data_IF_278369580848
#
_entry.id   IF_278369580848
#
_cell.length_a   1.000
_cell.length_b   1.000
_cell.length_c   1.000
_cell.angle_alpha   90.00
_cell.angle_beta   90.00
_cell.angle_gamma   90.00
#
_symmetry.space_group_name_H-M   'P 1'
#
loop_
_entity.id
_entity.type
_entity.pdbx_description
1 polymer ?
#
# COMPACT_ATOMS: atom_id res chain seq x y z
N UNK A 1 -0.55 23.51 -26.85
CA UNK A 1 -0.43 21.95 -25.49
C UNK A 1 0.69 21.71 -25.00
N UNK A 2 1.30 22.73 -24.46
CA UNK A 2 2.73 22.10 -23.73
C UNK A 2 2.84 21.34 -22.42
N UNK A 3 3.01 20.18 -22.21
CA UNK A 3 2.59 19.34 -21.36
C UNK A 3 2.99 19.60 -20.01
N UNK A 4 3.34 21.08 -19.81
CA UNK A 4 3.83 21.24 -18.36
C UNK A 4 5.30 20.33 -17.79
N UNK A 5 5.76 19.79 -18.59
CA UNK A 5 6.61 18.80 -17.85
C UNK A 5 7.69 19.55 -18.79
N UNK A 6 9.27 19.44 -18.27
CA UNK A 6 10.68 19.78 -18.39
C UNK A 6 10.74 18.61 -20.14
N UNK A 7 11.19 18.73 -21.04
CA UNK A 7 11.61 17.88 -22.05
C UNK A 7 13.06 16.75 -21.37
N UNK A 8 13.47 16.84 -20.68
CA UNK A 8 14.57 16.30 -20.43
C UNK A 8 14.09 15.42 -19.44
N UNK A 9 12.76 15.73 -18.87
CA UNK A 9 12.02 14.40 -18.16
C UNK A 9 11.47 13.23 -18.88
N UNK A 10 11.04 13.71 -19.92
CA UNK A 10 10.50 12.70 -21.18
C UNK A 10 11.29 12.28 -21.32
N UNK A 11 12.75 12.59 -22.04
CA UNK A 11 14.00 11.74 -22.31
C UNK A 11 14.71 10.57 -21.23
N UNK A 12 14.93 10.57 -20.10
CA UNK A 12 14.64 10.15 -18.94
C UNK A 12 13.82 8.90 -18.74
N UNK A 13 12.39 9.26 -19.39
CA UNK A 13 11.51 8.01 -18.94
C UNK A 13 11.22 6.96 -20.20
N UNK A 14 11.64 7.96 -21.01
CA UNK A 14 11.92 6.98 -22.09
C UNK A 14 13.28 5.73 -22.19
N UNK A 15 14.21 6.39 -21.40
CA UNK A 15 15.40 5.60 -21.34
C UNK A 15 15.01 4.64 -20.41
N UNK A 16 14.47 5.14 -18.97
CA UNK A 16 14.04 4.54 -18.38
C UNK A 16 12.57 2.81 -18.19
N UNK A 17 11.89 3.62 -19.06
CA UNK A 17 10.84 2.67 -19.84
C UNK A 17 11.72 1.68 -20.53
N UNK A 18 12.49 1.70 -21.23
CA UNK A 18 12.88 0.73 -22.24
C UNK A 18 14.05 -0.36 -21.64
N UNK A 19 14.98 0.35 -20.54
CA UNK A 19 15.54 -0.66 -19.86
C UNK A 19 14.88 -1.28 -18.40
N UNK A 20 13.82 -0.63 -17.62
CA UNK A 20 13.07 -0.89 -16.53
C UNK A 20 11.90 -1.40 -16.47
N UNK A 21 11.54 -0.98 -17.47
CA UNK A 21 9.84 -0.84 -17.65
C UNK A 21 8.86 0.44 -17.17
N UNK A 22 7.87 -0.35 -17.40
CA UNK A 22 6.54 1.23 -16.92
C UNK A 22 6.93 1.84 -15.60
N UNK A 23 6.74 0.77 -14.60
CA UNK A 23 7.17 1.30 -12.93
C UNK A 23 8.24 2.10 -12.46
N UNK A 24 9.74 1.63 -13.03
CA UNK A 24 10.57 2.55 -13.00
C UNK A 24 10.31 3.48 -13.55
N UNK A 25 9.72 3.56 -14.79
CA UNK A 25 9.77 4.78 -16.19
C UNK A 25 8.96 6.53 -15.43
N UNK A 26 7.95 6.00 -14.82
CA UNK A 26 7.26 7.32 -14.65
C UNK A 26 7.28 7.65 -13.20
N UNK A 27 8.53 7.28 -11.96
CA UNK A 27 8.53 7.48 -10.79
C UNK A 27 8.95 9.04 -10.97
N UNK A 28 8.03 9.62 -10.23
CA UNK A 28 8.13 11.30 -9.98
C UNK A 28 9.00 11.30 -8.78
N UNK A 29 9.56 12.73 -7.92
CA UNK A 29 10.06 12.70 -6.54
C UNK A 29 9.64 12.65 -5.57
N UNK A 30 9.59 11.64 -4.80
CA UNK A 30 8.51 11.28 -3.82
C UNK A 30 7.78 9.91 -4.11
N UNK A 31 7.57 9.44 -5.23
CA UNK A 31 6.74 8.58 -5.73
C UNK A 31 7.39 7.39 -4.66
N UNK A 32 6.93 7.01 -3.57
CA UNK A 32 7.02 5.61 -2.89
C UNK A 32 7.20 4.51 -3.55
N UNK A 33 7.91 3.74 -4.01
CA UNK A 33 8.65 2.16 -4.08
C UNK A 33 6.98 1.53 -4.77
N UNK A 34 6.80 0.44 -5.49
CA UNK A 34 5.41 0.37 -5.69
C UNK A 34 5.24 -0.60 -4.83
N UNK A 35 6.48 -1.45 -4.47
CA UNK A 35 6.20 -2.85 -3.56
C UNK A 35 5.92 -2.24 -2.08
N UNK A 36 6.71 -1.28 -1.44
CA UNK A 36 6.23 -0.10 -0.28
C UNK A 36 4.75 -0.08 0.21
N UNK A 37 4.01 0.59 -1.53
CA UNK A 37 2.80 0.64 -1.50
C UNK A 37 1.47 -1.05 -1.30
N UNK A 38 2.59 -1.56 -1.99
CA UNK A 38 1.82 -3.11 -1.71
C UNK A 38 1.88 -3.98 -0.20
N UNK A 39 2.93 -3.72 0.44
CA UNK A 39 3.08 -3.90 1.42
C UNK A 39 2.34 -3.24 2.60
N UNK A 40 2.14 -1.99 2.19
CA UNK A 40 1.31 -1.36 3.34
C UNK A 40 -0.47 -1.75 3.03
N UNK A 41 -0.59 -1.96 1.72
CA UNK A 41 -1.92 -2.34 1.59
C UNK A 41 -2.17 -3.62 2.09
N UNK A 42 -1.24 -4.54 1.68
CA UNK A 42 -1.13 -6.19 2.91
C UNK A 42 -1.02 -5.99 4.47
N UNK A 43 -0.23 -5.12 4.81
CA UNK A 43 -0.31 -4.99 6.12
C UNK A 43 -1.52 -4.51 6.84
N UNK A 44 -2.08 -3.39 6.19
CA UNK A 44 -3.38 -3.31 6.82
C UNK A 44 -4.31 -4.08 6.48
N UNK A 45 -4.63 -4.98 6.16
CA UNK A 45 -5.32 -5.83 5.69
C UNK A 45 -5.18 -6.84 6.75
N UNK A 46 -3.87 -7.22 7.05
CA UNK A 46 -3.34 -7.96 8.12
C UNK A 46 -4.12 -7.66 9.55
N UNK A 47 -3.55 -5.93 9.78
CA UNK A 47 -3.80 -5.45 10.57
C UNK A 47 -5.87 -5.71 10.93
N UNK A 48 -6.62 -5.01 10.07
CA UNK A 48 -8.31 -5.25 10.08
C UNK A 48 -8.49 -6.76 10.63
N UNK A 49 -7.67 -7.79 9.87
CA UNK A 49 -8.23 -9.46 9.98
C UNK A 49 -7.96 -9.44 11.98
N UNK A 50 -7.04 -9.25 12.06
CA UNK A 50 -6.00 -9.78 13.85
C UNK A 50 -7.06 -8.82 14.44
N UNK A 51 -7.43 -7.33 14.17
CA UNK A 51 -8.05 -6.76 14.88
C UNK A 51 -9.73 -7.13 15.65
N UNK A 52 -10.51 -7.82 14.47
CA UNK A 52 -11.40 -8.27 14.03
C UNK A 52 -11.63 -9.70 14.79
N UNK A 53 -10.36 -10.57 14.97
CA UNK A 53 -10.22 -11.72 15.68
C UNK A 53 -10.37 -11.47 17.28
N UNK A 54 -9.36 -10.57 17.06
CA UNK A 54 -9.42 -10.20 18.84
C UNK A 54 -10.33 -9.93 19.62
N UNK A 55 -11.16 -9.41 19.10
CA UNK A 55 -12.51 -8.58 19.00
C UNK A 55 -13.90 -9.14 19.46
N UNK A 56 -13.90 -10.44 18.42
CA UNK A 56 -14.70 -11.45 18.00
C UNK A 56 -14.23 -12.51 19.83
N UNK A 57 -13.28 -12.76 20.08
CA UNK A 57 -12.79 -13.40 21.28
C UNK A 57 -12.95 -12.40 22.79
N UNK A 58 -12.54 -11.03 22.61
CA UNK A 58 -13.15 -10.30 23.94
C UNK A 58 -14.28 -9.98 23.98
N UNK A 59 -15.30 -10.44 23.01
CA UNK A 59 -17.16 -10.52 22.99
C UNK A 59 -17.45 -12.08 23.44
N UNK A 60 -16.99 -13.09 22.89
CA UNK A 60 -17.20 -14.35 23.82
C UNK A 60 -16.57 -13.96 25.35
N UNK A 61 -15.24 -13.84 25.64
CA UNK A 61 -14.96 -14.06 27.21
C UNK A 61 -15.68 -12.91 27.80
N UNK A 62 -16.09 -12.08 27.53
CA UNK A 62 -17.00 -11.34 28.14
C UNK A 62 -18.58 -11.24 28.23
N UNK A 63 -18.94 -12.41 27.02
CA UNK A 63 -20.08 -13.29 27.01
C UNK A 63 -19.93 -14.44 28.35
N UNK A 64 -19.27 -15.18 28.30
CA UNK A 64 -18.73 -16.39 29.52
C UNK A 64 -18.14 -15.81 31.27
N UNK A 65 -18.07 -14.83 30.78
CA UNK A 65 -17.99 -14.49 32.41
C UNK A 65 -19.32 -13.77 32.82
N UNK A 66 -20.07 -13.24 31.98
CA UNK A 66 -21.51 -12.71 32.40
C UNK A 66 -22.26 -14.40 32.19
N UNK A 67 -22.06 -15.46 31.95
CA UNK A 67 -23.29 -16.65 32.28
C UNK A 67 -22.48 -17.23 33.05
N UNK A 68 -22.07 -17.35 33.59
CA UNK A 68 -21.01 -18.17 35.04
C UNK A 68 -21.04 -17.86 35.96
N UNK A 69 -21.44 -16.40 36.21
CA UNK A 69 -21.58 -15.52 37.16
C UNK A 69 -22.86 -15.42 38.13
#
# INVERSE_FOLDING_TARGET
>A
LELGIKRSQLFRWRRELQSKGEVAAFRGPGAKPLDERDEIARLKRELERVKEERDILKKAAAYFARELS
#
